data_IF_426405830090
#
_entry.id   IF_426405830090
#
_cell.length_a   1.000
_cell.length_b   1.000
_cell.length_c   1.000
_cell.angle_alpha   90.00
_cell.angle_beta   90.00
_cell.angle_gamma   90.00
#
_symmetry.space_group_name_H-M   'P 1'
#
loop_
_entity.id
_entity.type
_entity.pdbx_description
1 polymer ?
#
# COMPACT_ATOMS: atom_id res chain seq x y z
N UNK A 1 81.82 -14.84 20.73
CA UNK A 1 81.06 -15.53 20.82
C UNK A 1 79.99 -15.44 20.00
N UNK A 2 80.32 -14.90 18.75
CA UNK A 2 79.14 -14.31 17.67
C UNK A 2 78.60 -15.07 16.81
N UNK A 3 80.05 -16.09 16.37
CA UNK A 3 79.64 -17.21 15.22
C UNK A 3 78.66 -18.16 15.51
N UNK A 4 78.08 -18.37 16.62
CA UNK A 4 77.67 -19.70 17.08
C UNK A 4 75.93 -19.51 17.29
N UNK A 5 75.75 -18.39 17.37
CA UNK A 5 74.49 -17.13 17.42
C UNK A 5 74.02 -17.03 15.67
N UNK A 6 74.66 -16.68 14.87
CA UNK A 6 74.19 -16.54 13.55
C UNK A 6 74.25 -17.64 12.68
N UNK A 7 75.02 -19.24 13.34
CA UNK A 7 74.45 -20.30 12.32
C UNK A 7 73.44 -21.21 13.29
N UNK A 8 72.88 -20.67 14.50
CA UNK A 8 71.60 -21.27 14.66
C UNK A 8 70.38 -20.45 14.56
N UNK A 9 70.82 -18.97 14.24
CA UNK A 9 69.47 -18.61 13.25
C UNK A 9 69.61 -19.27 11.73
N UNK A 10 70.44 -19.16 11.47
CA UNK A 10 70.68 -19.72 9.60
C UNK A 10 69.77 -21.60 9.68
N UNK A 11 70.40 -21.97 10.64
CA UNK A 11 69.27 -23.75 10.90
C UNK A 11 68.27 -23.43 11.26
N UNK A 12 67.60 -22.62 12.26
CA UNK A 12 66.21 -22.63 12.46
C UNK A 12 65.42 -21.41 10.84
N UNK A 13 65.97 -21.00 10.49
CA UNK A 13 65.23 -20.70 8.68
C UNK A 13 65.41 -21.53 8.11
N UNK A 14 66.25 -22.14 8.17
CA UNK A 14 66.27 -23.67 6.93
C UNK A 14 65.57 -24.74 7.06
N UNK A 15 65.27 -25.28 8.59
CA UNK A 15 63.94 -25.44 9.56
C UNK A 15 62.56 -25.52 8.83
N UNK A 16 62.39 -23.93 9.17
CA UNK A 16 61.18 -23.74 8.83
C UNK A 16 61.03 -23.62 6.84
N UNK A 17 61.99 -23.64 6.12
CA UNK A 17 61.93 -24.15 4.91
C UNK A 17 61.36 -25.35 4.47
N UNK A 18 62.07 -26.34 5.22
CA UNK A 18 61.36 -28.13 5.21
C UNK A 18 60.08 -27.83 5.31
N UNK A 19 59.33 -27.21 6.79
CA UNK A 19 58.05 -27.15 7.00
C UNK A 19 57.12 -26.37 6.39
N UNK A 20 57.81 -24.96 5.88
CA UNK A 20 57.05 -24.01 5.07
C UNK A 20 56.41 -24.31 3.93
N UNK A 21 56.46 -25.48 2.81
CA UNK A 21 56.24 -25.99 1.68
C UNK A 21 54.66 -25.85 2.12
N UNK A 22 53.96 -26.20 2.98
CA UNK A 22 52.67 -26.71 3.47
C UNK A 22 52.12 -25.55 4.20
N UNK A 23 52.84 -24.60 4.96
CA UNK A 23 51.94 -23.56 5.77
C UNK A 23 52.43 -22.43 5.17
N UNK A 24 52.13 -21.54 5.17
CA UNK A 24 52.13 -20.22 5.29
C UNK A 24 52.23 -19.33 6.33
N UNK A 25 53.56 -18.17 7.33
CA UNK A 25 53.59 -18.10 8.04
C UNK A 25 52.32 -16.45 7.77
N UNK A 26 51.94 -15.88 8.58
CA UNK A 26 51.26 -14.70 8.40
C UNK A 26 52.23 -13.70 8.23
N UNK A 27 53.04 -13.55 8.19
CA UNK A 27 53.97 -12.58 7.67
C UNK A 27 54.41 -12.51 6.39
N UNK A 28 54.46 -14.13 5.82
CA UNK A 28 54.65 -14.01 5.01
C UNK A 28 53.70 -14.00 3.90
N UNK A 29 52.17 -14.48 3.94
CA UNK A 29 50.82 -13.61 3.57
C UNK A 29 51.10 -12.15 3.61
N UNK A 30 51.19 -11.50 4.20
CA UNK A 30 51.55 -10.00 4.22
C UNK A 30 52.43 -9.60 3.67
N UNK A 31 53.72 -9.90 3.49
CA UNK A 31 55.25 -9.89 2.73
C UNK A 31 54.35 -9.81 1.35
N UNK A 32 53.47 -10.76 0.84
CA UNK A 32 53.05 -11.23 -0.24
C UNK A 32 52.36 -10.38 -0.92
N UNK A 33 51.07 -9.94 -0.08
CA UNK A 33 50.04 -8.87 -0.06
C UNK A 33 50.46 -7.45 -0.73
N UNK A 34 51.23 -6.98 0.05
CA UNK A 34 52.57 -5.99 0.07
C UNK A 34 53.33 -5.87 -1.32
N UNK A 35 53.95 -6.77 -1.29
CA UNK A 35 54.66 -6.78 -3.16
C UNK A 35 53.53 -6.76 -3.83
N UNK A 36 52.68 -7.26 -3.98
CA UNK A 36 51.20 -7.05 -4.82
C UNK A 36 50.30 -6.13 -5.32
N UNK A 37 50.52 -5.12 -3.83
CA UNK A 37 49.68 -3.99 -3.86
C UNK A 37 50.53 -3.02 -4.11
N UNK A 38 51.84 -3.23 -4.00
CA UNK A 38 53.05 -2.22 -4.57
C UNK A 38 53.19 -2.42 -6.24
N UNK A 39 53.14 -3.41 -7.11
CA UNK A 39 53.29 -3.50 -8.48
C UNK A 39 52.12 -2.71 -9.09
N UNK A 40 50.56 -3.09 -8.02
CA UNK A 40 48.95 -3.37 -8.79
C UNK A 40 49.23 -1.13 -8.50
N UNK A 41 49.99 -0.90 -7.68
CA UNK A 41 50.07 0.87 -7.99
C UNK A 41 50.88 1.30 -8.17
N UNK A 42 52.14 0.30 -9.05
CA UNK A 42 53.33 1.08 -10.16
C UNK A 42 52.30 0.89 -11.04
N UNK A 43 51.43 -0.04 -11.50
CA UNK A 43 50.84 -0.63 -12.77
C UNK A 43 49.79 0.62 -13.27
N UNK A 44 49.17 1.19 -11.88
CA UNK A 44 47.64 2.26 -12.25
C UNK A 44 48.64 3.50 -11.89
N UNK A 45 49.95 3.98 -11.85
CA UNK A 45 50.56 4.87 -12.03
C UNK A 45 51.27 4.83 -13.50
N UNK A 46 51.13 4.12 -13.94
CA UNK A 46 52.14 3.51 -15.35
C UNK A 46 50.99 4.48 -16.29
N UNK A 47 49.67 3.79 -15.80
CA UNK A 47 48.28 4.16 -16.57
C UNK A 47 47.99 5.38 -16.50
N UNK A 48 48.49 6.39 -15.56
CA UNK A 48 48.04 7.47 -14.81
C UNK A 48 46.36 7.96 -14.11
N UNK A 49 46.21 6.79 -13.85
CA UNK A 49 44.71 6.60 -12.79
C UNK A 49 45.12 6.27 -11.17
N UNK A 50 44.54 6.79 -10.74
CA UNK A 50 44.64 6.53 -9.12
C UNK A 50 44.11 4.89 -9.57
N UNK A 51 44.57 3.99 -8.40
CA UNK A 51 44.52 2.84 -8.03
C UNK A 51 42.74 2.83 -6.98
N UNK A 52 41.87 2.48 -7.93
CA UNK A 52 40.41 2.09 -7.23
C UNK A 52 40.67 1.48 -5.68
N UNK A 53 39.97 2.71 -4.55
CA UNK A 53 40.35 1.82 -3.58
C UNK A 53 39.97 0.67 -3.09
N UNK A 54 41.03 0.08 -2.61
CA UNK A 54 41.05 -1.44 -1.92
C UNK A 54 39.34 -1.59 -0.96
N UNK A 55 38.63 -2.49 -1.80
CA UNK A 55 37.46 -2.42 -1.17
C UNK A 55 37.62 -3.59 0.46
N UNK A 56 37.78 -2.86 1.08
CA UNK A 56 38.03 -3.51 2.82
C UNK A 56 37.62 -5.32 3.03
N UNK A 57 38.14 -5.85 3.41
CA UNK A 57 38.17 -7.36 3.28
C UNK A 57 36.59 -6.73 4.22
N UNK A 58 35.53 -6.96 4.04
CA UNK A 58 34.42 -7.03 4.14
C UNK A 58 34.18 -7.57 6.06
N UNK A 59 34.08 -7.35 7.08
CA UNK A 59 33.95 -8.31 8.12
C UNK A 59 33.36 -9.09 8.15
N UNK A 60 33.73 -10.37 8.21
CA UNK A 60 32.24 -11.56 7.53
C UNK A 60 30.75 -11.36 8.89
N UNK A 61 29.75 -10.78 7.86
CA UNK A 61 28.88 -10.13 8.71
C UNK A 61 28.11 -11.72 9.06
N UNK A 62 27.83 -12.13 10.36
CA UNK A 62 27.04 -13.36 11.09
C UNK A 62 25.78 -13.64 10.02
N UNK A 63 25.32 -12.13 9.50
CA UNK A 63 23.92 -13.17 8.87
C UNK A 63 23.71 -13.42 7.10
N UNK A 64 22.81 -14.59 7.08
CA UNK A 64 23.07 -15.24 6.38
C UNK A 64 23.25 -14.63 4.71
N UNK A 65 23.52 -14.70 3.29
CA UNK A 65 23.24 -13.83 2.36
C UNK A 65 21.77 -13.89 1.93
N UNK A 66 20.84 -14.57 2.24
CA UNK A 66 19.24 -13.94 1.88
C UNK A 66 19.53 -12.81 3.14
N UNK A 67 19.41 -12.97 4.59
CA UNK A 67 19.14 -11.37 4.89
C UNK A 67 19.54 -10.45 4.41
N UNK A 68 20.90 -10.45 3.85
CA UNK A 68 21.63 -9.03 3.14
C UNK A 68 21.03 -8.40 1.66
N UNK A 69 20.75 -9.66 0.72
CA UNK A 69 20.20 -9.27 -0.43
C UNK A 69 18.65 -8.69 0.27
N UNK A 70 17.74 -9.27 1.33
CA UNK A 70 16.66 -9.06 1.69
C UNK A 70 16.80 -7.59 2.32
N UNK A 71 17.63 -7.24 2.98
CA UNK A 71 18.01 -5.96 3.58
C UNK A 71 18.16 -4.82 2.25
N UNK A 72 19.54 -5.08 1.19
CA UNK A 72 19.39 -4.37 0.74
C UNK A 72 18.04 -3.99 -0.35
N UNK A 73 17.42 -5.04 -0.55
CA UNK A 73 15.91 -5.17 -1.51
C UNK A 73 15.22 -4.14 -0.74
N UNK A 74 14.84 -4.28 0.75
CA UNK A 74 14.25 -3.21 1.15
C UNK A 74 14.69 -2.02 1.67
N UNK A 75 15.61 -1.42 1.66
CA UNK A 75 16.82 -0.20 1.91
C UNK A 75 15.81 0.30 0.44
N UNK A 76 16.36 -0.38 -0.43
CA UNK A 76 16.32 0.39 -1.84
C UNK A 76 14.56 0.62 -2.11
N UNK A 77 14.05 -0.42 -1.98
CA UNK A 77 12.39 -0.26 -2.07
C UNK A 77 12.46 0.99 -0.85
N UNK A 78 12.43 1.09 0.30
CA UNK A 78 12.34 2.10 1.13
C UNK A 78 12.54 3.63 0.29
N UNK A 79 13.79 3.51 -0.09
CA UNK A 79 14.57 4.68 -0.75
C UNK A 79 13.74 4.84 -2.03
N UNK A 80 13.28 4.76 -2.48
CA UNK A 80 12.30 4.42 -4.29
C UNK A 80 10.76 4.96 -3.22
N UNK A 81 10.16 4.45 -2.08
CA UNK A 81 9.19 4.58 -1.71
C UNK A 81 9.14 6.41 -0.84
N UNK A 82 10.22 6.48 -0.46
CA UNK A 82 10.11 7.88 0.40
C UNK A 82 10.79 9.06 -0.54
N UNK A 83 11.20 8.55 -1.93
CA UNK A 83 11.25 9.46 -2.75
C UNK A 83 10.03 9.97 -3.60
N UNK A 84 9.47 8.77 -3.72
CA UNK A 84 8.04 8.98 -4.46
C UNK A 84 6.89 9.17 -3.97
N UNK A 85 6.74 9.02 -2.40
CA UNK A 85 5.60 9.20 -1.50
C UNK A 85 5.48 10.97 -1.74
N UNK A 86 5.89 12.16 -1.64
CA UNK A 86 6.33 12.97 -1.74
C UNK A 86 5.41 13.22 -3.26
N UNK A 87 5.98 12.76 -3.79
CA UNK A 87 5.82 13.31 -5.63
C UNK A 87 4.18 12.56 -6.22
N UNK A 88 3.83 11.66 -5.16
CA UNK A 88 2.51 10.77 -5.79
C UNK A 88 1.68 11.06 -4.49
N UNK A 89 1.81 11.67 -3.13
CA UNK A 89 0.99 12.46 -2.21
C UNK A 89 0.39 14.01 -2.62
N UNK A 90 1.04 14.70 -3.33
CA UNK A 90 1.29 15.94 -3.63
C UNK A 90 1.51 16.16 -5.43
N UNK A 91 0.96 15.13 -5.97
CA UNK A 91 0.16 15.41 -7.37
C UNK A 91 -1.02 16.06 -7.50
N UNK A 92 -1.02 16.53 -8.54
CA UNK A 92 -2.30 17.14 -9.39
C UNK A 92 -2.98 16.07 -9.42
N UNK A 93 -4.82 15.91 -9.33
CA UNK A 93 -5.27 15.09 -10.25
C UNK A 93 -5.38 15.33 -12.04
N UNK A 94 -5.01 14.40 -12.55
CA UNK A 94 -4.87 14.66 -14.48
C UNK A 94 -6.51 14.76 -14.94
N UNK A 95 -6.23 15.10 -15.95
CA UNK A 95 -8.00 15.54 -16.68
C UNK A 95 -8.97 14.22 -17.03
N UNK A 96 -8.43 13.08 -16.57
CA UNK A 96 -9.07 11.55 -16.87
C UNK A 96 -9.47 11.73 -14.86
N UNK A 97 -9.39 11.83 -14.35
CA UNK A 97 -9.39 11.27 -12.93
C UNK A 97 -10.41 12.87 -12.57
N UNK A 98 -10.13 14.12 -12.87
CA UNK A 98 -11.28 14.95 -12.81
C UNK A 98 -12.21 14.44 -13.39
N UNK A 99 -12.38 14.24 -14.58
CA UNK A 99 -13.51 13.90 -15.31
C UNK A 99 -14.10 12.39 -14.80
N UNK A 100 -13.45 11.92 -13.69
CA UNK A 100 -14.28 10.49 -13.32
C UNK A 100 -14.47 11.47 -11.98
N UNK A 101 -14.36 12.18 -11.35
CA UNK A 101 -14.82 12.58 -10.30
C UNK A 101 -15.94 13.57 -10.21
N UNK A 102 -16.01 14.22 -11.58
CA UNK A 102 -17.37 15.17 -12.04
C UNK A 102 -18.08 14.07 -12.32
N UNK A 103 -17.60 12.81 -13.53
CA UNK A 103 -19.28 12.04 -13.68
C UNK A 103 -19.57 11.30 -12.12
N UNK A 104 -18.76 11.17 -11.46
CA UNK A 104 -19.18 10.41 -9.89
C UNK A 104 -19.77 11.04 -8.92
N UNK A 105 -19.96 12.28 -8.92
CA UNK A 105 -20.61 13.51 -8.58
C UNK A 105 -21.67 13.76 -8.90
N UNK A 106 -22.00 14.14 -10.57
CA UNK A 106 -23.33 14.05 -11.38
C UNK A 106 -24.30 12.76 -11.10
N UNK A 107 -23.54 11.49 -10.72
CA UNK A 107 -24.37 10.18 -10.55
C UNK A 107 -25.12 10.45 -9.41
N UNK A 108 -24.29 10.72 -8.76
CA UNK A 108 -24.48 10.96 -7.25
C UNK A 108 -25.90 12.19 -7.12
N UNK A 109 -25.80 13.38 -7.52
CA UNK A 109 -26.90 14.14 -7.68
C UNK A 109 -27.73 13.83 -8.49
N UNK A 110 -27.70 12.74 -9.43
CA UNK A 110 -28.75 12.40 -10.17
C UNK A 110 -29.70 10.93 -9.50
N UNK A 111 -28.85 9.95 -8.80
CA UNK A 111 -29.60 9.43 -8.26
C UNK A 111 -30.11 9.96 -6.68
N UNK A 112 -29.87 11.41 -5.78
CA UNK A 112 -30.47 11.91 -5.18
C UNK A 112 -31.93 12.64 -5.63
N UNK A 113 -31.62 13.37 -6.88
CA UNK A 113 -32.53 13.95 -7.58
C UNK A 113 -33.59 12.80 -7.59
N UNK A 114 -33.64 11.53 -8.17
CA UNK A 114 -34.26 10.58 -8.64
C UNK A 114 -34.87 9.78 -7.25
N UNK A 115 -34.56 9.73 -5.84
CA UNK A 115 -34.81 9.35 -4.67
C UNK A 115 -35.93 10.66 -4.24
N UNK A 116 -36.11 12.18 -4.12
CA UNK A 116 -36.38 12.68 -4.12
C UNK A 116 -37.55 13.05 -4.99
N UNK A 117 -37.28 12.84 -6.36
CA UNK A 117 -38.99 12.87 -7.43
C UNK A 117 -39.30 11.99 -6.88
N UNK A 118 -38.84 10.47 -6.41
CA UNK A 118 -40.08 9.32 -6.07
C UNK A 118 -40.54 9.55 -4.59
N UNK A 119 -40.18 10.07 -3.94
CA UNK A 119 -40.43 10.27 -1.96
C UNK A 119 -41.48 11.82 -2.21
N UNK A 120 -41.45 12.80 -3.17
CA UNK A 120 -42.42 13.47 -3.83
C UNK A 120 -43.51 13.06 -4.59
N UNK A 121 -43.42 12.45 -5.43
CA UNK A 121 -44.94 11.55 -6.00
C UNK A 121 -45.41 10.11 -5.04
N UNK A 122 -45.17 9.67 -4.29
CA UNK A 122 -45.15 9.11 -2.71
C UNK A 122 -46.14 9.98 -1.84
N UNK A 123 -45.71 11.33 -1.64
CA UNK A 123 -46.44 12.26 -0.71
C UNK A 123 -47.19 12.47 -1.32
N UNK A 124 -47.77 12.80 -2.56
CA UNK A 124 -47.99 13.31 -3.30
C UNK A 124 -49.58 12.24 -3.45
N UNK A 125 -49.24 11.57 -4.10
CA UNK A 125 -50.55 9.80 -3.79
C UNK A 125 -51.01 9.90 -2.71
N UNK A 126 -49.94 10.02 -1.53
CA UNK A 126 -50.67 9.94 -0.16
C UNK A 126 -51.85 11.15 0.31
N UNK A 127 -51.15 12.06 -0.17
CA UNK A 127 -52.27 13.55 0.35
C UNK A 127 -53.42 12.97 -0.94
N UNK A 128 -53.41 12.72 -2.06
CA UNK A 128 -54.62 12.72 -2.49
C UNK A 128 -55.16 11.71 -1.67
N UNK A 129 -54.98 10.32 -1.93
CA UNK A 129 -55.59 9.41 -1.55
C UNK A 129 -56.42 9.42 0.00
N UNK A 130 -55.48 10.11 1.06
CA UNK A 130 -55.97 10.83 2.41
C UNK A 130 -57.73 11.94 1.63
N UNK A 131 -57.21 12.63 0.94
CA UNK A 131 -58.19 13.50 0.71
C UNK A 131 -59.87 12.87 0.18
N UNK A 132 -59.37 11.85 -0.78
CA UNK A 132 -60.63 11.25 -1.96
C UNK A 132 -60.81 10.41 -0.05
N UNK A 133 -60.80 9.97 0.47
CA UNK A 133 -61.10 9.28 1.95
C UNK A 133 -61.89 10.00 2.57
N UNK A 134 -61.24 11.23 2.82
CA UNK A 134 -61.65 12.33 3.52
C UNK A 134 -63.34 12.90 2.58
N UNK A 135 -63.34 12.62 1.51
CA UNK A 135 -64.31 13.36 0.93
C UNK A 135 -65.60 12.25 0.99
N UNK A 136 -64.83 10.79 0.68
CA UNK A 136 -65.71 9.84 0.27
C UNK A 136 -66.55 9.39 2.22
N UNK A 137 -65.80 9.96 2.84
CA UNK A 137 -66.35 9.96 3.98
C UNK A 137 -67.22 10.78 4.90
N UNK A 138 -66.64 11.88 4.35
CA UNK A 138 -68.08 13.21 4.37
C UNK A 138 -69.09 13.31 3.84
N UNK A 139 -68.96 12.73 2.20
CA UNK A 139 -70.12 12.33 1.20
C UNK A 139 -71.10 11.34 2.02
N UNK A 140 -70.67 10.20 2.27
CA UNK A 140 -71.00 9.18 3.47
C UNK A 140 -71.83 9.54 4.96
N UNK A 141 -71.20 10.31 5.50
CA UNK A 141 -72.01 11.19 6.51
C UNK A 141 -72.69 12.17 6.01
N UNK A 142 -73.07 12.86 5.16
CA UNK A 142 -73.83 13.49 4.35
C UNK A 142 -75.07 12.55 3.86
N UNK A 143 -75.14 11.49 3.35
CA UNK A 143 -76.15 11.12 3.03
C UNK A 143 -76.91 9.70 4.31
N UNK A 144 -76.11 9.48 5.12
CA UNK A 144 -76.29 8.73 6.36
C UNK A 144 -77.42 10.35 7.16
N UNK A 145 -76.79 11.64 6.67
CA UNK A 145 -77.77 12.66 7.61
C UNK A 145 -79.38 12.83 6.65
N UNK A 146 -79.65 12.38 6.22
CA UNK A 146 -81.22 12.26 5.04
C UNK A 146 -82.10 11.50 5.51
N UNK A 147 -81.52 10.80 7.04
CA UNK A 147 -82.75 10.24 7.37
C UNK A 147 -82.75 10.78 9.04
N UNK A 148 -84.01 11.19 8.82
CA UNK A 148 -84.49 12.61 10.16
C UNK A 148 -84.52 11.31 11.23
N UNK A 149 -83.51 11.88 12.54
CA UNK A 149 -83.21 11.38 14.04
C UNK A 149 -83.59 12.39 14.51
N UNK A 150 -84.30 12.43 15.49
CA UNK A 150 -84.57 13.57 16.59
C UNK A 150 -83.59 14.06 17.17
N UNK A 151 -83.72 15.29 17.72
CA UNK A 151 -83.07 16.27 18.55
C UNK A 151 -83.23 15.83 20.09
N UNK A 152 -82.07 15.60 20.55
CA UNK A 152 -81.69 16.02 21.92
C UNK A 152 -79.91 16.39 22.17
N UNK A 153 -80.39 17.54 22.79
CA UNK A 153 -78.89 17.96 23.54
C UNK A 153 -78.67 17.22 25.26
N UNK A 154 -77.61 18.11 25.99
CA UNK A 154 -76.69 18.52 25.78
C UNK A 154 -75.44 18.08 26.15
N UNK A 155 -74.23 18.01 26.41
CA UNK A 155 -72.61 18.21 26.87
C UNK A 155 -72.58 17.75 27.98
N UNK A 156 -71.65 16.65 27.90
CA UNK A 156 -71.30 16.34 29.34
C UNK A 156 -69.53 16.17 28.88
N UNK A 157 -68.23 16.11 29.92
CA UNK A 157 -67.30 16.70 29.53
C UNK A 157 -66.30 16.38 29.08
N UNK A 158 -65.49 15.95 28.48
CA UNK A 158 -63.67 15.65 28.15
C UNK A 158 -62.69 15.18 29.57
N UNK A 159 -62.74 13.93 29.16
CA UNK A 159 -61.24 12.86 30.09
C UNK A 159 -60.19 12.89 29.25
N UNK A 160 -58.88 13.58 29.57
CA UNK A 160 -58.08 13.45 29.02
C UNK A 160 -57.20 12.10 29.06
N UNK A 161 -57.11 11.84 27.85
CA UNK A 161 -56.13 10.83 27.58
C UNK A 161 -54.78 10.47 28.03
N UNK A 162 -54.68 9.48 28.92
CA UNK A 162 -53.12 9.55 29.18
C UNK A 162 -51.83 9.43 28.23
N UNK A 163 -50.62 10.55 28.00
CA UNK A 163 -49.99 10.18 27.13
C UNK A 163 -49.67 8.73 27.31
N UNK A 164 -49.34 7.49 26.00
CA UNK A 164 -48.90 6.19 26.41
C UNK A 164 -47.74 6.67 25.55
N UNK A 165 -46.74 6.26 26.88
CA UNK A 165 -45.00 6.64 26.99
C UNK A 165 -44.52 5.19 26.18
N UNK A 166 -44.03 5.96 24.68
CA UNK A 166 -43.39 4.96 23.88
C UNK A 166 -42.32 5.00 25.08
N UNK A 167 -42.04 3.39 24.35
CA UNK A 167 -40.77 2.46 25.03
C UNK A 167 -39.75 3.05 24.07
N UNK A 168 -38.77 3.33 24.49
CA UNK A 168 -37.45 3.72 24.32
C UNK A 168 -36.73 2.58 23.74
N UNK A 169 -36.58 1.61 24.75
CA UNK A 169 -36.29 0.15 24.56
C UNK A 169 -36.46 -0.91 23.86
N UNK A 170 -37.93 -0.03 22.92
CA UNK A 170 -38.13 -1.36 22.11
C UNK A 170 -38.04 -1.05 20.21
N UNK A 171 -37.51 0.73 20.67
CA UNK A 171 -36.25 1.30 19.44
C UNK A 171 -35.22 0.56 19.32
N UNK A 172 -34.56 -0.07 20.34
CA UNK A 172 -33.26 -0.85 20.49
C UNK A 172 -32.87 -1.69 20.10
N UNK A 173 -33.70 -2.72 19.55
CA UNK A 173 -33.85 -4.16 19.57
C UNK A 173 -33.12 -4.59 18.49
N UNK A 174 -32.59 -3.89 17.24
CA UNK A 174 -31.90 -4.15 16.66
C UNK A 174 -30.46 -4.10 16.38
N UNK A 175 -29.59 -3.61 17.50
CA UNK A 175 -28.34 -2.46 17.51
C UNK A 175 -27.74 -3.57 17.44
N UNK A 176 -27.22 -4.69 16.23
CA UNK A 176 -26.04 -5.66 16.17
C UNK A 176 -24.40 -4.68 16.48
N UNK A 177 -24.21 -4.97 17.38
CA UNK A 177 -22.61 -4.34 17.63
C UNK A 177 -21.81 -5.23 17.22
N UNK A 178 -21.31 -5.25 15.60
CA UNK A 178 -19.91 -5.82 15.11
C UNK A 178 -18.42 -5.61 16.01
N UNK A 179 -18.46 -6.68 16.62
CA UNK A 179 -16.87 -6.86 17.74
C UNK A 179 -15.87 -7.11 16.92
N UNK A 180 -14.74 -5.67 16.49
CA UNK A 180 -13.79 -5.48 16.11
C UNK A 180 -13.03 -6.83 16.81
N UNK A 181 -12.43 -7.39 15.82
CA UNK A 181 -11.06 -8.26 16.01
C UNK A 181 -10.41 -7.81 16.77
N UNK A 182 -9.75 -8.02 18.19
CA UNK A 182 -8.47 -7.36 18.74
C UNK A 182 -6.79 -7.83 17.87
N UNK A 183 -5.98 -7.15 17.59
CA UNK A 183 -5.04 -7.80 17.05
C UNK A 183 -3.68 -8.13 17.72
N UNK A 184 -3.85 -9.77 17.52
CA UNK A 184 -2.93 -10.52 18.28
C UNK A 184 -1.79 -10.45 17.66
N UNK A 185 -0.46 -10.14 18.15
CA UNK A 185 1.16 -9.81 17.97
C UNK A 185 1.14 -11.72 17.81
N UNK A 186 1.93 -11.95 17.00
CA UNK A 186 3.62 -12.66 16.80
C UNK A 186 3.38 -13.75 17.27
N UNK A 187 3.07 -15.01 16.74
CA UNK A 187 3.91 -16.47 16.32
C UNK A 187 4.17 -16.85 15.21
N UNK A 188 5.13 -16.87 14.60
CA UNK A 188 5.34 -17.72 13.25
C UNK A 188 4.83 -19.32 13.38
N UNK A 189 4.91 -19.67 12.13
CA UNK A 189 5.41 -21.34 11.96
C UNK A 189 5.18 -21.28 10.22
N UNK A 190 6.11 -21.86 10.00
CA UNK A 190 6.51 -22.23 8.53
C UNK A 190 5.74 -23.11 7.80
N UNK A 191 4.75 -23.12 7.10
CA UNK A 191 3.99 -24.04 5.79
C UNK A 191 4.12 -23.59 4.76
N UNK A 192 4.65 -24.42 3.69
CA UNK A 192 4.53 -23.80 2.21
C UNK A 192 3.75 -24.24 1.38
N UNK A 193 3.39 -23.86 0.55
CA UNK A 193 2.25 -24.02 -0.60
C UNK A 193 2.95 -23.52 -1.74
N UNK A 194 2.90 -24.14 -2.89
CA UNK A 194 2.89 -24.33 -4.39
C UNK A 194 2.67 -23.51 -4.83
N UNK A 195 3.15 -22.69 -5.71
CA UNK A 195 2.86 -21.58 -7.04
C UNK A 195 3.13 -22.35 -8.00
N UNK A 196 1.60 -22.81 -8.68
CA UNK A 196 1.34 -23.21 -10.37
C UNK A 196 1.85 -22.16 -11.57
N UNK A 197 3.21 -22.58 -11.92
CA UNK A 197 3.02 -21.81 -13.71
C UNK A 197 2.13 -21.80 -14.71
N UNK A 198 1.50 -20.41 -14.57
CA UNK A 198 1.25 -20.07 -15.91
C UNK A 198 1.92 -19.21 -16.66
N UNK A 199 2.37 -20.25 -17.75
CA UNK A 199 3.05 -19.54 -18.98
C UNK A 199 1.63 -18.97 -19.59
N UNK A 200 1.96 -17.38 -19.81
CA UNK A 200 0.93 -17.11 -21.28
C UNK A 200 1.90 -16.26 -22.05
N UNK A 201 2.00 -16.77 -23.15
CA UNK A 201 2.62 -16.61 -24.40
C UNK A 201 1.93 -15.13 -25.30
N UNK A 202 2.67 -14.44 -25.46
CA UNK A 202 1.96 -13.25 -26.39
C UNK A 202 3.30 -12.75 -26.97
N UNK A 203 3.40 -13.18 -28.43
CA UNK A 203 4.63 -12.06 -28.95
C UNK A 203 3.82 -10.63 -29.65
N UNK A 204 5.01 -9.83 -30.16
CA UNK A 204 4.60 -8.49 -30.84
C UNK A 204 4.02 -7.42 -30.25
N UNK A 205 4.60 -6.10 -30.63
CA UNK A 205 5.36 -5.49 -31.58
C UNK A 205 6.08 -4.58 -30.49
N UNK A 206 7.11 -3.60 -30.92
CA UNK A 206 7.77 -3.15 -32.47
C UNK A 206 7.44 -1.45 -32.88
N UNK A 207 7.63 -1.19 -32.06
CA UNK A 207 7.69 0.50 -32.51
C UNK A 207 8.04 1.73 -31.59
N UNK A 208 9.58 1.97 -31.34
CA UNK A 208 10.55 2.50 -30.75
C UNK A 208 11.80 2.92 -30.65
N UNK A 209 11.97 3.40 -32.41
CA UNK A 209 13.12 3.70 -32.63
C UNK A 209 12.69 5.10 -33.85
N UNK A 210 12.38 5.67 -33.88
CA UNK A 210 12.10 6.89 -35.02
C UNK A 210 11.88 8.10 -34.30
N UNK A 211 12.06 8.61 -33.11
CA UNK A 211 12.00 10.15 -32.39
C UNK A 211 13.55 10.47 -32.61
N UNK A 212 14.28 9.72 -32.11
CA UNK A 212 15.77 10.67 -32.11
C UNK A 212 16.23 11.06 -33.81
N UNK A 213 16.16 10.28 -34.99
CA UNK A 213 17.11 10.74 -35.61
C UNK A 213 16.17 12.36 -36.65
N UNK A 214 14.67 12.61 -36.25
CA UNK A 214 14.49 14.02 -37.01
C UNK A 214 15.06 15.13 -36.59
N UNK A 215 15.74 15.09 -35.04
CA UNK A 215 16.13 16.29 -34.54
C UNK A 215 17.21 16.37 -34.71
N UNK A 216 18.32 15.73 -35.84
CA UNK A 216 19.37 16.20 -35.79
C UNK A 216 19.91 16.65 -37.15
N UNK A 217 19.05 16.53 -38.14
CA UNK A 217 18.50 16.87 -39.81
C UNK A 217 18.07 18.07 -39.35
N UNK A 218 17.39 19.10 -38.65
CA UNK A 218 16.79 20.90 -38.99
C UNK A 218 18.05 21.45 -38.37
N UNK A 219 19.27 21.21 -38.16
CA UNK A 219 20.28 22.00 -37.64
C UNK A 219 21.41 22.53 -38.28
N UNK A 220 21.36 21.83 -39.66
CA UNK A 220 21.97 21.64 -40.74
C UNK A 220 21.50 21.87 -41.91
N UNK A 221 20.97 22.93 -42.42
CA UNK A 221 20.39 23.45 -43.49
C UNK A 221 19.62 24.89 -43.30
#
# INVERSE_FOLDING_TARGET
MSGQEAAALESLKRAQEGIGSRFETQTSIDEAKARKEEEWKNAYARIGQEPPKVQEDVVHDGRTLYERLQLNKQMKTEEWDEKMKLSNQYRGLDTEEYGFLAARAREQREKERQVADEESREIASYREALAAKHAAESAAAEEASSKPAPQSGPSAPRVPMKAVRKDVKSLLKGVVVKKKPKPEASKGAVAKESVTKTTGKREADGEADKAEAEKRAKVDS
#
